data_IF_630205311430
#
_entry.id   IF_630205311430
#
_cell.length_a   1.000
_cell.length_b   1.000
_cell.length_c   1.000
_cell.angle_alpha   90.00
_cell.angle_beta   90.00
_cell.angle_gamma   90.00
#
_symmetry.space_group_name_H-M   'P 1'
#
loop_
_entity.id
_entity.type
_entity.pdbx_description
1 polymer ?
#
# COMPACT_ATOMS: atom_id res chain seq x y z
N UNK A 1 -13.34 -3.31 10.85
CA UNK A 1 -11.64 -3.27 10.29
C UNK A 1 -11.63 -4.99 10.15
N UNK A 2 -10.76 -5.88 10.97
CA UNK A 2 -10.40 -6.87 10.32
C UNK A 2 -11.08 -7.85 9.70
N UNK A 3 -12.51 -8.09 10.18
CA UNK A 3 -13.56 -8.86 9.65
C UNK A 3 -14.43 -8.43 8.21
N UNK A 4 -13.90 -7.18 8.05
CA UNK A 4 -14.49 -6.43 6.49
C UNK A 4 -13.30 -6.28 6.02
N UNK A 5 -11.78 -6.51 6.09
CA UNK A 5 -10.90 -6.57 5.90
C UNK A 5 -10.81 -7.97 4.90
N UNK A 6 -10.97 -9.21 6.14
CA UNK A 6 -10.82 -10.46 4.99
C UNK A 6 -11.99 -10.74 4.16
N UNK A 7 -13.29 -10.16 4.64
CA UNK A 7 -14.57 -10.47 3.39
C UNK A 7 -14.47 -10.17 2.19
N UNK A 8 -13.44 -8.38 2.20
CA UNK A 8 -13.23 -7.94 0.94
C UNK A 8 -12.31 -8.88 0.18
N UNK A 9 -11.21 -9.77 0.94
CA UNK A 9 -10.13 -10.11 0.21
C UNK A 9 -10.49 -11.44 0.30
N UNK A 10 -11.42 -12.03 0.23
CA UNK A 10 -12.25 -13.31 0.52
C UNK A 10 -11.36 -14.39 0.94
N UNK A 11 -10.50 -13.87 2.30
CA UNK A 11 -9.63 -14.74 3.01
C UNK A 11 -10.34 -15.44 4.15
N UNK A 12 -10.54 -16.95 3.56
CA UNK A 12 -10.96 -17.35 4.98
C UNK A 12 -9.77 -18.16 5.84
N UNK A 13 -8.73 -17.82 5.49
CA UNK A 13 -7.85 -18.76 6.85
C UNK A 13 -7.11 -17.27 7.68
N UNK A 14 -6.74 -17.70 9.34
CA UNK A 14 -6.12 -16.71 9.90
C UNK A 14 -5.16 -16.52 9.74
N UNK A 15 -3.96 -16.91 8.36
CA UNK A 15 -2.46 -16.71 8.26
C UNK A 15 -2.37 -15.56 8.33
N UNK A 16 -2.99 -14.38 7.31
CA UNK A 16 -2.76 -13.00 7.46
C UNK A 16 -3.04 -12.16 8.28
N UNK A 17 -3.63 -12.78 9.63
CA UNK A 17 -4.03 -11.81 10.81
C UNK A 17 -3.59 -10.65 11.68
N UNK A 18 -2.19 -11.40 11.66
CA UNK A 18 -1.39 -10.81 12.76
C UNK A 18 -0.39 -9.88 11.20
N UNK A 19 -0.36 -10.17 10.11
CA UNK A 19 -0.07 -8.85 9.06
C UNK A 19 -1.30 -8.02 8.73
N UNK A 20 -2.54 -8.42 8.83
CA UNK A 20 -3.85 -7.60 8.74
C UNK A 20 -3.78 -6.68 9.64
N UNK A 21 -3.45 -6.48 11.07
CA UNK A 21 -3.24 -6.29 12.45
C UNK A 21 -2.35 -5.46 11.94
N UNK A 22 -1.35 -6.05 11.97
CA UNK A 22 -0.04 -4.89 11.76
C UNK A 22 -0.17 -3.54 11.16
N UNK A 23 -0.42 -3.90 9.62
CA UNK A 23 -1.33 -2.99 8.76
C UNK A 23 -2.29 -1.92 8.98
N UNK A 24 -3.36 -2.35 9.79
CA UNK A 24 -4.06 -1.01 10.57
C UNK A 24 -3.46 -0.38 11.49
N UNK A 25 -3.07 -1.12 12.23
CA UNK A 25 -2.26 -0.43 13.56
C UNK A 25 -0.83 0.72 12.81
N UNK A 26 -0.59 0.46 12.26
CA UNK A 26 0.38 1.47 11.20
C UNK A 26 0.11 2.73 10.39
N UNK A 27 -1.43 2.25 9.75
CA UNK A 27 -2.01 3.13 9.18
C UNK A 27 -3.08 4.47 9.69
N UNK A 28 -3.16 3.47 10.97
CA UNK A 28 -4.14 4.27 11.93
C UNK A 28 -3.10 5.38 12.81
N UNK A 29 -1.87 5.06 13.37
CA UNK A 29 -0.80 6.22 13.79
C UNK A 29 -0.50 7.03 12.82
N UNK A 30 -0.68 6.93 11.23
CA UNK A 30 -0.07 7.61 10.23
C UNK A 30 -1.48 8.48 10.68
N UNK A 31 -2.42 8.68 10.52
CA UNK A 31 -4.06 8.75 9.78
C UNK A 31 -4.15 9.94 11.33
N UNK A 32 -4.32 9.25 12.52
CA UNK A 32 -4.25 10.40 13.97
C UNK A 32 -3.32 10.91 14.17
N UNK A 33 -1.81 10.89 13.56
CA UNK A 33 -0.83 11.77 13.40
C UNK A 33 -1.41 12.98 12.45
N UNK A 34 -1.67 12.49 11.29
CA UNK A 34 -1.36 13.59 10.33
C UNK A 34 -2.84 14.49 10.51
N UNK A 35 -3.78 13.76 11.21
CA UNK A 35 -5.26 14.70 11.26
C UNK A 35 -5.15 15.13 12.94
N UNK A 36 -4.53 15.18 13.78
CA UNK A 36 -3.77 15.58 14.96
C UNK A 36 -5.41 14.92 15.82
N UNK A 37 -5.53 13.66 15.96
CA UNK A 37 -6.73 13.65 16.65
C UNK A 37 -6.61 12.55 17.32
N UNK A 38 -7.04 12.20 18.70
CA UNK A 38 -6.77 11.26 19.58
C UNK A 38 -8.02 9.72 18.96
N UNK A 39 -9.30 10.14 18.56
CA UNK A 39 -10.26 9.05 18.54
C UNK A 39 -10.47 9.08 16.95
N UNK A 40 -10.23 7.70 16.31
CA UNK A 40 -10.93 7.54 14.67
C UNK A 40 -12.15 7.75 14.51
N UNK A 41 -12.51 8.43 13.63
CA UNK A 41 -14.16 8.60 13.09
C UNK A 41 -14.42 7.05 12.37
N UNK A 42 -15.53 6.43 12.19
CA UNK A 42 -16.24 5.48 11.23
C UNK A 42 -15.58 6.16 9.83
N UNK A 43 -15.41 6.81 9.59
CA UNK A 43 -15.06 7.38 7.97
C UNK A 43 -13.57 7.49 7.73
N UNK A 44 -12.72 7.65 8.76
CA UNK A 44 -11.36 7.36 9.02
C UNK A 44 -11.12 5.95 8.70
N UNK A 45 -12.08 4.93 9.84
CA UNK A 45 -11.91 3.42 9.52
C UNK A 45 -12.06 3.31 8.12
N UNK A 46 -12.88 3.52 7.55
CA UNK A 46 -13.20 3.19 6.16
C UNK A 46 -11.95 3.20 5.30
N UNK A 47 -11.51 4.54 5.57
CA UNK A 47 -10.39 5.12 4.73
C UNK A 47 -9.18 4.15 5.02
N UNK A 48 -8.74 4.02 6.06
CA UNK A 48 -7.74 2.49 7.02
C UNK A 48 -7.90 1.52 6.22
N UNK A 49 -9.11 0.85 6.15
CA UNK A 49 -9.60 -0.50 5.84
C UNK A 49 -9.15 -0.34 3.64
N UNK A 50 -9.93 0.34 3.57
CA UNK A 50 -9.18 0.27 1.91
C UNK A 50 -7.95 0.47 1.71
N UNK A 51 -6.82 1.28 2.50
CA UNK A 51 -5.70 1.25 2.15
C UNK A 51 -5.12 -0.45 2.31
N UNK A 52 -5.74 -0.31 3.73
CA UNK A 52 -4.95 -1.77 3.95
C UNK A 52 -5.40 -2.79 3.10
N UNK A 53 -6.36 -2.96 2.34
CA UNK A 53 -6.62 -4.37 1.72
C UNK A 53 -6.39 -3.76 0.13
N UNK A 54 -5.73 -2.80 -0.41
CA UNK A 54 -4.71 -2.18 -1.61
C UNK A 54 -3.23 -2.71 -1.17
N UNK A 55 -2.70 -2.59 0.53
CA UNK A 55 -1.76 -3.36 0.46
C UNK A 55 -1.69 -4.31 0.44
N UNK A 56 -2.63 -5.44 0.87
CA UNK A 56 -2.38 -6.96 0.78
C UNK A 56 -2.38 -6.92 -0.41
N UNK A 57 -3.40 -6.75 -0.98
CA UNK A 57 -3.60 -6.86 -2.42
C UNK A 57 -2.02 -7.37 -3.41
N UNK A 58 -1.52 -5.87 -3.15
CA UNK A 58 -0.53 -6.08 -3.76
C UNK A 58 0.61 -6.98 -3.12
N UNK A 59 0.91 -7.01 -1.79
CA UNK A 59 2.06 -7.87 -0.93
C UNK A 59 1.53 -9.64 -1.28
N UNK A 60 0.35 -10.10 -1.55
CA UNK A 60 -0.45 -11.18 -1.75
C UNK A 60 -0.32 -11.96 -3.47
N UNK A 61 -0.43 -10.47 -3.63
CA UNK A 61 -0.50 -10.89 -5.64
C UNK A 61 0.78 -10.60 -6.17
N UNK A 62 1.51 -10.23 -5.51
CA UNK A 62 2.91 -9.93 -6.15
C UNK A 62 3.90 -10.58 -5.89
N UNK A 63 3.17 -11.90 -5.21
CA UNK A 63 4.16 -12.79 -4.65
C UNK A 63 3.84 -14.16 -5.50
N UNK A 64 2.99 -13.98 -6.80
CA UNK A 64 2.98 -14.84 -7.43
C UNK A 64 3.71 -14.49 -9.02
N UNK A 65 3.93 -13.54 -9.14
CA UNK A 65 4.86 -13.35 -10.44
C UNK A 65 6.17 -12.61 -10.05
N UNK A 66 6.46 -13.93 -9.94
CA UNK A 66 8.06 -14.75 -10.32
C UNK A 66 8.51 -14.38 -11.67
N UNK A 67 7.82 -13.24 -12.53
CA UNK A 67 8.20 -12.95 -13.81
C UNK A 67 9.75 -12.16 -14.03
N UNK A 68 9.94 -11.55 -13.15
CA UNK A 68 10.61 -9.97 -13.13
C UNK A 68 12.25 -10.20 -13.19
N UNK A 69 12.53 -11.95 -13.45
CA UNK A 69 13.89 -12.28 -13.57
C UNK A 69 14.50 -12.06 -15.38
N UNK A 70 13.92 -11.74 -16.00
CA UNK A 70 14.20 -11.50 -17.02
C UNK A 70 14.56 -10.41 -18.17
N UNK A 71 14.89 -9.83 -17.39
CA UNK A 71 14.82 -7.84 -17.69
C UNK A 71 16.08 -7.70 -18.74
N UNK A 72 16.79 -8.28 -19.42
CA UNK A 72 18.12 -8.15 -20.44
C UNK A 72 17.89 -6.68 -20.84
N UNK A 73 18.59 -5.41 -20.38
CA UNK A 73 18.41 -3.87 -19.84
C UNK A 73 19.03 -3.34 -21.56
N UNK A 74 19.91 -4.47 -22.23
CA UNK A 74 19.94 -3.86 -23.75
C UNK A 74 20.43 -5.00 -24.52
N UNK A 75 19.68 -4.93 -25.72
CA UNK A 75 20.67 -6.05 -27.14
C UNK A 75 21.05 -5.31 -27.74
N UNK A 76 22.53 -5.02 -28.17
CA UNK A 76 23.31 -4.57 -28.90
C UNK A 76 24.15 -5.47 -29.84
N UNK A 77 23.11 -5.43 -30.80
CA UNK A 77 23.59 -6.30 -32.41
C UNK A 77 23.74 -5.51 -33.61
N UNK A 78 25.01 -4.88 -34.31
CA UNK A 78 25.48 -4.25 -35.33
C UNK A 78 24.30 -3.73 -35.97
N UNK A 79 24.25 -2.07 -35.88
CA UNK A 79 23.61 -1.26 -35.78
C UNK A 79 22.61 -0.44 -35.81
N UNK A 80 21.72 -1.23 -35.24
CA UNK A 80 20.04 -1.51 -34.14
C UNK A 80 20.65 -1.47 -32.72
N UNK A 81 19.99 -0.01 -32.35
CA UNK A 81 19.56 -0.34 -30.30
C UNK A 81 17.85 0.12 -30.29
N UNK A 82 17.89 -1.30 -29.39
CA UNK A 82 16.05 -0.93 -29.12
C UNK A 82 16.69 -1.03 -27.34
N UNK A 83 15.91 0.09 -27.37
CA UNK A 83 15.37 0.70 -25.58
C UNK A 83 14.05 0.28 -25.30
N UNK A 84 14.31 -0.54 -24.12
CA UNK A 84 12.83 -0.89 -23.70
C UNK A 84 12.81 -0.25 -22.43
N UNK A 85 11.64 0.59 -22.55
CA UNK A 85 11.38 1.34 -21.15
C UNK A 85 11.37 0.11 -19.69
N UNK A 86 11.82 -0.07 -19.07
CA UNK A 86 12.24 -0.64 -17.65
C UNK A 86 11.22 -0.06 -16.99
N UNK A 87 10.48 -0.86 -16.45
CA UNK A 87 9.67 0.08 -14.64
C UNK A 87 10.90 -0.09 -14.15
N UNK A 88 11.07 0.93 -13.66
CA UNK A 88 12.27 1.04 -12.76
C UNK A 88 12.03 -0.15 -11.07
N UNK A 89 12.91 -1.09 -11.13
CA UNK A 89 12.80 -1.98 -9.95
C UNK A 89 12.37 -0.65 -8.71
N UNK A 90 11.41 -0.73 -7.92
CA UNK A 90 10.96 -0.64 -6.96
C UNK A 90 11.56 -1.32 -5.89
N UNK A 91 12.65 -0.20 -5.33
CA UNK A 91 13.44 -1.00 -4.17
C UNK A 91 12.98 -1.39 -3.35
N UNK A 92 13.09 -2.46 -2.36
CA UNK A 92 12.31 -3.67 -1.60
C UNK A 92 12.29 -1.78 -0.16
N UNK A 93 12.41 -1.01 0.24
CA UNK A 93 12.22 -0.09 0.35
C UNK A 93 10.89 0.81 0.54
N UNK A 94 10.30 0.60 -0.87
CA UNK A 94 9.54 1.53 -1.48
C UNK A 94 7.97 0.19 -1.73
N UNK A 95 8.24 -1.30 -1.53
CA UNK A 95 7.42 -1.91 -1.24
C UNK A 95 7.15 -1.72 0.15
N UNK A 96 8.00 -1.44 1.27
CA UNK A 96 7.56 -1.58 2.72
C UNK A 96 6.85 -0.17 3.35
N UNK A 97 7.68 0.74 2.78
CA UNK A 97 7.06 1.96 3.19
C UNK A 97 5.36 2.24 2.70
N UNK A 98 4.49 2.52 4.13
CA UNK A 98 3.40 2.53 4.21
C UNK A 98 3.75 4.10 4.54
N UNK A 99 2.82 4.56 3.45
CA UNK A 99 3.03 6.77 3.34
C UNK A 99 1.76 6.86 3.05
N UNK A 100 1.25 7.75 3.29
CA UNK A 100 0.03 8.53 2.74
C UNK A 100 0.01 9.44 1.36
N UNK A 101 -0.45 8.80 0.47
CA UNK A 101 -0.20 9.52 -0.72
C UNK A 101 -0.85 10.93 -0.65
N UNK A 102 -0.75 11.76 -1.81
CA UNK A 102 -1.03 13.04 -1.95
C UNK A 102 -2.74 13.50 -2.12
N UNK A 103 -3.49 11.92 -2.62
CA UNK A 103 -5.04 11.84 -2.22
C UNK A 103 -5.18 11.45 -1.01
N UNK A 104 -4.61 10.72 -0.70
CA UNK A 104 -4.96 10.61 1.28
C UNK A 104 -5.01 11.71 1.79
N UNK A 105 -3.94 12.64 1.82
CA UNK A 105 -3.71 13.86 2.62
C UNK A 105 -4.90 14.89 2.09
N UNK A 106 -5.78 15.03 1.36
CA UNK A 106 -6.27 15.67 0.80
C UNK A 106 -7.77 15.29 0.98
N UNK A 107 -8.12 14.04 1.28
CA UNK A 107 -9.51 13.37 1.92
C UNK A 107 -9.07 14.08 3.28
N UNK A 108 -7.89 13.64 4.47
CA UNK A 108 -7.68 13.40 5.59
C UNK A 108 -7.60 15.06 6.14
N UNK A 109 -7.15 15.93 5.46
CA UNK A 109 -7.28 17.25 5.28
C UNK A 109 -8.72 17.76 6.18
N UNK A 110 -9.80 17.29 5.71
CA UNK A 110 -11.47 17.64 6.25
C UNK A 110 -11.30 17.15 7.65
N UNK A 111 -10.93 16.65 7.79
CA UNK A 111 -10.46 15.81 8.99
C UNK A 111 -9.32 16.47 10.47
N UNK A 112 -8.65 16.81 9.68
CA UNK A 112 -7.53 17.82 10.81
C UNK A 112 -7.74 18.46 11.28
N UNK A 113 -7.39 18.65 13.07
CA UNK A 113 -7.42 19.36 13.58
C UNK A 113 -6.35 20.66 13.68
N UNK A 114 -6.72 21.73 13.34
CA UNK A 114 -5.20 22.51 13.44
C UNK A 114 -5.45 23.17 14.70
N UNK A 115 -4.43 23.07 15.29
CA UNK A 115 -4.40 23.69 16.66
C UNK A 115 -3.97 25.23 16.23
N UNK A 116 -4.48 26.27 16.34
CA UNK A 116 -4.13 27.63 16.30
C UNK A 116 -3.48 27.61 17.57
#
# INVERSE_FOLDING_TARGET
MLDNIKLILNLKDDTYDNLIELYIKKYTTLVLAYCNIETLNSALENIIEDKVIVKLKETILSSSDTSENNKISSISRGGYSVTFNVATAKTTDELMEIKLSQKDKNILNNFRKVKW
#
